data_IF_667710493876
#
_entry.id   IF_667710493876
#
_cell.length_a   1.000
_cell.length_b   1.000
_cell.length_c   1.000
_cell.angle_alpha   90.00
_cell.angle_beta   90.00
_cell.angle_gamma   90.00
#
_symmetry.space_group_name_H-M   'P 1'
#
loop_
_entity.id
_entity.type
_entity.pdbx_description
1 polymer ?
#
# COMPACT_ATOMS: atom_id res chain seq x y z
N UNK A 1 -11.01 36.09 -57.65
CA UNK A 1 -9.36 35.12 -57.27
C UNK A 1 -8.01 35.75 -57.11
N UNK A 2 -8.06 36.45 -57.86
CA UNK A 2 -6.37 37.59 -57.39
C UNK A 2 -6.11 38.04 -56.17
N UNK A 3 -7.55 38.87 -56.06
CA UNK A 3 -7.56 39.83 -55.03
C UNK A 3 -7.03 38.93 -53.03
N UNK A 4 -7.72 38.08 -53.36
CA UNK A 4 -7.53 36.79 -52.08
C UNK A 4 -6.39 36.53 -52.10
N UNK A 5 -5.61 36.40 -53.10
CA UNK A 5 -3.67 35.61 -53.21
C UNK A 5 -3.62 36.81 -52.69
N UNK A 6 -3.60 38.43 -52.77
CA UNK A 6 -2.95 39.20 -52.35
C UNK A 6 -3.54 39.65 -51.04
N UNK A 7 -4.61 39.26 -50.37
CA UNK A 7 -5.00 39.95 -49.38
C UNK A 7 -3.69 38.74 -48.06
N UNK A 8 -4.10 37.58 -48.94
CA UNK A 8 -3.32 35.83 -47.60
C UNK A 8 -1.56 36.75 -47.85
N UNK A 9 -0.94 37.07 -49.08
CA UNK A 9 0.39 37.53 -48.83
C UNK A 9 0.22 38.44 -47.89
N UNK A 10 -0.49 39.85 -48.25
CA UNK A 10 0.02 41.19 -46.88
C UNK A 10 -0.27 40.12 -45.56
N UNK A 11 -0.96 39.36 -45.76
CA UNK A 11 -1.09 38.85 -44.05
C UNK A 11 -0.35 37.63 -43.27
N UNK A 12 0.58 36.87 -44.66
CA UNK A 12 1.66 36.21 -44.44
C UNK A 12 3.24 37.38 -43.79
N UNK A 13 3.33 38.36 -45.42
CA UNK A 13 4.29 39.34 -44.34
C UNK A 13 4.22 39.72 -43.17
N UNK A 14 2.93 40.48 -42.71
CA UNK A 14 2.93 40.75 -41.50
C UNK A 14 2.33 39.87 -40.38
N UNK A 15 2.82 38.99 -40.74
CA UNK A 15 2.84 37.56 -39.67
C UNK A 15 4.39 37.18 -39.45
N UNK A 16 4.63 37.19 -40.85
CA UNK A 16 6.34 37.03 -40.55
C UNK A 16 7.29 38.34 -39.88
N UNK A 17 7.04 39.15 -40.31
CA UNK A 17 7.46 40.37 -39.65
C UNK A 17 7.18 40.88 -38.36
N UNK A 18 5.40 40.44 -37.82
CA UNK A 18 5.82 40.42 -36.00
C UNK A 18 6.66 39.27 -35.92
N UNK A 19 6.96 38.40 -36.18
CA UNK A 19 7.53 36.76 -36.16
C UNK A 19 9.04 37.05 -36.13
N UNK A 20 9.58 37.79 -37.20
CA UNK A 20 11.01 38.52 -36.24
C UNK A 20 11.22 39.51 -35.07
N UNK A 21 10.09 40.16 -35.28
CA UNK A 21 10.24 41.58 -34.46
C UNK A 21 9.93 40.55 -32.80
N UNK A 22 9.09 39.71 -32.87
CA UNK A 22 9.22 38.94 -31.42
C UNK A 22 10.48 38.02 -31.41
N UNK A 23 11.34 37.32 -32.61
CA UNK A 23 12.45 36.73 -32.29
C UNK A 23 13.64 37.60 -32.43
N UNK A 24 13.38 39.30 -32.47
CA UNK A 24 14.25 39.74 -31.66
C UNK A 24 14.84 40.58 -31.07
N UNK A 25 13.38 40.30 -29.93
CA UNK A 25 13.10 40.99 -28.68
C UNK A 25 13.25 39.80 -27.53
N UNK A 26 14.13 40.08 -26.50
CA UNK A 26 14.73 39.11 -25.43
C UNK A 26 13.54 38.68 -24.65
N UNK A 27 12.25 39.76 -24.37
CA UNK A 27 11.29 39.22 -24.16
C UNK A 27 10.68 38.01 -24.32
N UNK A 28 10.50 37.57 -25.91
CA UNK A 28 9.61 36.59 -26.49
C UNK A 28 10.78 35.59 -26.18
N UNK A 29 12.17 35.82 -26.78
CA UNK A 29 12.90 34.73 -26.27
C UNK A 29 12.63 33.76 -24.90
N UNK A 30 12.68 34.90 -24.16
CA UNK A 30 12.13 34.07 -22.38
C UNK A 30 10.64 33.76 -22.68
N UNK A 31 10.22 34.08 -23.25
CA UNK A 31 8.17 33.75 -23.10
C UNK A 31 8.54 32.16 -23.82
N UNK A 32 9.34 32.13 -25.15
CA UNK A 32 9.68 30.90 -25.64
C UNK A 32 10.51 29.63 -24.89
N UNK A 33 11.27 30.70 -24.17
CA UNK A 33 11.95 28.91 -22.93
C UNK A 33 11.01 29.04 -21.78
N UNK A 34 10.41 29.82 -21.46
CA UNK A 34 9.20 29.59 -20.49
C UNK A 34 8.50 28.46 -20.88
N UNK A 35 8.37 28.42 -21.86
CA UNK A 35 6.74 27.61 -22.89
C UNK A 35 7.04 26.46 -22.23
N UNK A 36 8.60 26.18 -22.84
CA UNK A 36 9.16 24.85 -22.95
C UNK A 36 9.43 24.26 -21.54
N UNK A 37 10.28 25.16 -20.43
CA UNK A 37 10.68 25.01 -19.17
C UNK A 37 9.58 25.10 -18.07
N UNK A 38 8.39 25.34 -17.99
CA UNK A 38 7.54 25.20 -17.09
C UNK A 38 6.65 24.01 -17.13
N UNK A 39 6.87 23.49 -18.42
CA UNK A 39 5.64 21.95 -18.69
C UNK A 39 6.67 21.31 -17.59
N UNK A 40 7.90 21.39 -17.84
CA UNK A 40 8.97 20.71 -17.48
C UNK A 40 9.17 20.51 -15.91
N UNK A 41 9.07 21.80 -15.04
CA UNK A 41 9.00 21.89 -13.83
C UNK A 41 7.12 21.64 -13.25
N UNK A 42 6.38 21.93 -13.85
CA UNK A 42 4.59 21.34 -13.03
C UNK A 42 5.35 19.77 -13.44
N UNK A 43 5.68 19.46 -14.40
CA UNK A 43 5.74 17.58 -14.08
C UNK A 43 6.35 17.63 -13.17
N UNK A 44 7.96 17.71 -12.89
CA UNK A 44 8.55 17.04 -11.37
C UNK A 44 7.61 17.60 -10.13
N UNK A 45 7.41 18.65 -10.36
CA UNK A 45 6.84 19.12 -8.76
C UNK A 45 5.40 18.13 -9.00
N UNK A 46 4.56 17.76 -9.95
CA UNK A 46 3.86 16.95 -9.83
C UNK A 46 4.29 15.69 -9.31
N UNK A 47 5.24 15.13 -10.24
CA UNK A 47 6.18 13.41 -9.39
C UNK A 47 6.65 13.30 -8.38
N UNK A 48 7.05 14.32 -7.91
CA UNK A 48 7.79 14.53 -6.53
C UNK A 48 6.64 14.73 -5.41
N UNK A 49 5.42 15.18 -5.56
CA UNK A 49 4.39 15.34 -5.27
C UNK A 49 3.91 13.80 -4.85
N UNK A 50 3.43 13.46 -5.97
CA UNK A 50 2.92 12.29 -6.05
C UNK A 50 3.75 10.79 -5.40
N UNK A 51 5.56 10.87 -5.46
CA UNK A 51 6.32 10.41 -4.88
C UNK A 51 6.04 10.38 -3.45
N UNK A 52 5.78 11.30 -2.74
CA UNK A 52 6.08 11.60 -1.71
C UNK A 52 5.00 11.31 -0.69
N UNK A 53 4.03 11.66 -1.92
CA UNK A 53 2.30 11.02 -1.07
C UNK A 53 2.39 9.04 -1.21
N UNK A 54 2.71 8.48 -2.13
CA UNK A 54 3.60 6.93 -2.25
C UNK A 54 3.82 6.75 -0.69
N UNK A 55 5.26 7.11 -0.71
CA UNK A 55 5.78 7.10 0.47
C UNK A 55 5.31 7.44 1.79
N UNK A 56 4.51 8.06 1.92
CA UNK A 56 3.98 8.48 3.24
C UNK A 56 2.77 6.91 3.53
N UNK A 57 2.33 6.60 2.41
CA UNK A 57 0.79 5.66 2.40
C UNK A 57 1.56 4.94 2.77
N UNK A 58 3.13 4.32 2.32
CA UNK A 58 3.65 2.75 2.54
C UNK A 58 4.26 2.56 4.04
N UNK A 59 4.78 4.15 4.44
CA UNK A 59 5.40 4.19 5.89
C UNK A 59 4.41 4.01 6.86
N UNK A 60 3.07 4.24 6.64
CA UNK A 60 1.76 4.37 7.34
C UNK A 60 1.34 2.86 7.34
N UNK A 61 1.56 2.06 6.42
CA UNK A 61 1.09 0.61 6.90
C UNK A 61 2.09 -0.19 7.31
N UNK A 62 3.05 0.33 7.06
CA UNK A 62 4.50 -0.29 8.17
C UNK A 62 4.40 -0.12 9.45
N UNK A 63 4.09 1.32 9.45
CA UNK A 63 4.04 1.17 11.40
C UNK A 63 2.83 0.84 11.91
N UNK A 64 1.82 0.43 10.75
CA UNK A 64 0.04 -0.36 11.47
C UNK A 64 0.74 -1.69 11.34
N UNK A 65 1.09 -2.09 10.99
CA UNK A 65 1.36 -3.63 10.99
C UNK A 65 2.90 -3.46 12.22
N UNK A 66 3.87 -3.06 12.24
CA UNK A 66 4.60 -3.16 13.61
C UNK A 66 3.78 -2.78 14.25
N UNK A 67 2.74 -1.95 14.71
CA UNK A 67 1.66 -1.43 15.97
C UNK A 67 0.93 -3.12 16.37
N UNK A 68 0.54 -3.31 14.92
CA UNK A 68 -0.10 -4.94 14.91
C UNK A 68 0.78 -5.67 15.94
N UNK A 69 1.57 -6.60 15.03
CA UNK A 69 2.85 -7.24 15.94
C UNK A 69 3.08 -7.21 17.57
N UNK A 70 3.70 -5.74 18.08
CA UNK A 70 3.76 -5.19 19.03
C UNK A 70 2.72 -5.52 20.10
N UNK A 71 1.79 -4.92 19.71
CA UNK A 71 -0.01 -5.33 20.61
C UNK A 71 0.11 -6.71 20.62
N UNK A 72 0.31 -7.69 19.94
CA UNK A 72 0.01 -9.19 20.13
C UNK A 72 1.43 -9.84 20.72
N UNK A 73 2.91 -9.48 20.62
CA UNK A 73 3.87 -9.39 21.84
C UNK A 73 4.22 -9.23 23.12
N UNK A 74 3.23 -7.97 23.19
CA UNK A 74 2.84 -7.21 24.65
C UNK A 74 1.70 -8.33 25.42
N UNK A 75 1.11 -9.32 24.70
CA UNK A 75 -0.08 -10.03 25.23
C UNK A 75 0.39 -11.45 26.28
N UNK A 76 -0.14 -11.65 27.40
CA UNK A 76 -0.07 -12.13 28.50
C UNK A 76 -0.71 -12.99 28.45
N UNK A 77 -1.89 -13.23 28.14
CA UNK A 77 -2.64 -14.38 28.09
C UNK A 77 -3.14 -14.79 26.23
N UNK A 78 -4.02 -15.92 26.61
CA UNK A 78 -4.33 -16.63 25.47
C UNK A 78 -5.08 -15.01 24.51
N UNK A 79 -5.27 -15.59 23.17
CA UNK A 79 -6.07 -14.49 22.43
C UNK A 79 -7.40 -15.45 22.08
N UNK A 80 -8.17 -15.04 21.78
CA UNK A 80 -9.50 -14.91 21.32
C UNK A 80 -10.09 -14.55 20.25
N UNK A 81 -10.88 -15.32 19.22
CA UNK A 81 -10.99 -14.64 17.76
C UNK A 81 -11.12 -13.16 17.85
N UNK A 82 -12.25 -12.72 18.55
CA UNK A 82 -12.81 -11.27 19.07
C UNK A 82 -11.79 -10.01 19.28
N UNK A 83 -10.78 -10.95 20.10
CA UNK A 83 -9.68 -9.87 20.52
C UNK A 83 -8.67 -9.34 19.13
N UNK A 84 -8.81 -10.45 18.77
CA UNK A 84 -7.10 -10.25 17.16
C UNK A 84 -8.60 -9.46 16.10
N UNK A 85 -9.97 -9.81 16.22
CA UNK A 85 -11.08 -8.79 15.44
C UNK A 85 -10.79 -7.34 15.97
N UNK A 86 -10.76 -7.32 17.15
CA UNK A 86 -10.94 -5.96 17.60
C UNK A 86 -9.92 -5.43 17.64
N UNK A 87 -8.71 -5.68 17.91
CA UNK A 87 -7.11 -5.56 17.57
C UNK A 87 -7.05 -5.02 16.38
N UNK A 88 -7.30 -5.80 15.54
CA UNK A 88 -7.28 -5.56 13.79
C UNK A 88 -8.11 -4.01 13.14
N UNK A 89 -9.23 -4.40 13.83
CA UNK A 89 -10.34 -2.80 13.33
C UNK A 89 -9.21 -1.49 14.07
N UNK A 90 -8.89 -1.64 15.13
CA UNK A 90 -8.07 -0.63 15.65
C UNK A 90 -7.47 -0.08 14.93
N UNK A 91 -6.02 -1.21 14.55
CA UNK A 91 -5.03 -0.45 13.66
C UNK A 91 -5.45 -0.16 12.08
N UNK A 92 -6.53 -0.57 11.58
CA UNK A 92 -7.13 -0.33 10.72
C UNK A 92 -7.91 1.31 10.58
N UNK A 93 -8.37 1.12 11.71
CA UNK A 93 -9.49 2.87 11.98
C UNK A 93 -7.65 3.49 11.96
N UNK A 94 -7.15 3.12 12.87
CA UNK A 94 -5.56 3.66 12.81
C UNK A 94 -4.98 4.16 11.17
N UNK A 95 -4.94 3.49 9.98
CA UNK A 95 -4.73 3.63 9.16
C UNK A 95 -5.92 4.68 8.40
N UNK A 96 -6.80 4.33 8.26
CA UNK A 96 -7.65 4.32 7.48
C UNK A 96 -8.26 6.26 7.91
N UNK A 97 -8.08 6.27 9.15
CA UNK A 97 -8.08 7.88 9.19
C UNK A 97 -6.95 8.91 8.95
N UNK A 98 -5.49 8.06 9.48
CA UNK A 98 -4.28 8.46 8.79
C UNK A 98 -4.79 9.04 7.26
N UNK A 99 -5.06 7.63 6.37
CA UNK A 99 -4.64 8.02 4.91
C UNK A 99 -5.47 8.94 4.40
N UNK A 100 -4.77 10.05 3.78
CA UNK A 100 -5.15 10.90 2.85
C UNK A 100 -5.72 10.97 1.71
N UNK A 101 -5.88 9.71 0.95
CA UNK A 101 -6.63 9.33 0.24
C UNK A 101 -8.02 9.03 0.28
N UNK A 102 -8.44 8.64 1.43
CA UNK A 102 -9.98 8.66 2.10
C UNK A 102 -10.62 9.94 1.36
N UNK A 103 -10.90 9.80 0.33
CA UNK A 103 -12.29 11.01 0.24
C UNK A 103 -13.42 10.46 0.19
N UNK A 104 -14.10 11.52 0.98
CA UNK A 104 -15.54 11.18 1.60
C UNK A 104 -16.72 11.94 0.65
N UNK A 105 -16.87 11.19 -0.52
CA UNK A 105 -17.84 10.93 -1.09
C UNK A 105 -17.65 12.09 -3.00
N UNK A 106 -17.37 11.56 -3.50
CA UNK A 106 -17.72 12.06 -5.11
C UNK A 106 -17.94 10.65 -5.97
N UNK A 107 -18.92 10.43 -6.29
CA UNK A 107 -19.34 8.91 -7.00
C UNK A 107 -18.49 8.67 -8.20
N UNK A 108 -17.69 8.89 -8.17
CA UNK A 108 -16.67 8.82 -9.65
C UNK A 108 -15.06 9.05 -9.33
N UNK A 109 -14.90 9.21 -8.12
CA UNK A 109 -13.39 9.20 -7.45
C UNK A 109 -13.20 7.50 -6.40
N UNK A 110 -11.99 7.14 -6.51
CA UNK A 110 -11.94 6.08 -5.57
C UNK A 110 -12.90 5.43 -4.69
N UNK A 111 -13.53 4.43 -4.86
CA UNK A 111 -14.28 3.98 -3.71
C UNK A 111 -13.97 4.29 -2.33
N UNK A 112 -14.49 4.18 -0.97
CA UNK A 112 -14.54 4.47 0.24
C UNK A 112 -13.24 3.16 0.97
N UNK A 113 -12.02 2.34 -0.14
CA UNK A 113 -11.52 1.57 -0.04
C UNK A 113 -10.32 1.75 -0.04
N UNK A 114 -9.40 2.98 -0.55
CA UNK A 114 -8.49 3.19 -0.05
C UNK A 114 -7.95 2.54 1.32
N UNK A 115 -9.04 2.40 2.14
CA UNK A 115 -8.71 2.14 3.33
C UNK A 115 -8.85 0.48 3.43
N UNK A 116 -9.79 -0.01 2.65
CA UNK A 116 -9.88 -1.40 3.03
C UNK A 116 -8.75 -2.30 1.75
N UNK A 117 -7.85 -1.60 1.34
CA UNK A 117 -6.79 -2.35 0.77
C UNK A 117 -5.28 -2.37 1.86
N UNK A 118 -5.87 -1.98 2.92
CA UNK A 118 -4.65 -2.52 3.87
C UNK A 118 -5.54 -4.13 4.77
N UNK A 119 -4.97 -4.67 3.63
CA UNK A 119 -5.21 -6.24 4.11
C UNK A 119 -3.84 -7.06 5.00
N UNK A 120 -4.09 -7.46 5.82
CA UNK A 120 -2.68 -8.40 6.22
C UNK A 120 -3.42 -9.92 7.68
N UNK A 121 -2.30 -10.77 7.21
CA UNK A 121 -2.77 -11.68 8.35
C UNK A 121 -1.95 -12.00 9.00
N UNK A 122 -2.23 -12.45 10.45
CA UNK A 122 -1.43 -12.53 11.33
C UNK A 122 -1.38 -14.37 11.65
N UNK A 123 -0.04 -14.91 11.21
CA UNK A 123 0.18 -16.09 11.44
C UNK A 123 1.41 -16.53 12.85
N UNK A 124 0.57 -17.34 13.71
CA UNK A 124 1.43 -18.05 15.03
C UNK A 124 2.19 -19.27 14.62
N UNK A 125 3.63 -18.84 14.63
CA UNK A 125 4.41 -20.15 14.22
C UNK A 125 5.29 -20.48 15.53
N UNK A 126 5.53 -21.74 15.49
CA UNK A 126 6.55 -22.22 16.22
C UNK A 126 7.21 -22.75 15.53
N UNK A 127 8.73 -22.16 15.68
CA UNK A 127 9.93 -23.29 14.90
C UNK A 127 9.86 -24.36 15.74
N UNK A 128 10.34 -25.80 15.01
CA UNK A 128 10.26 -27.02 15.18
C UNK A 128 11.11 -27.76 14.43
N UNK A 129 12.10 -28.55 14.74
CA UNK A 129 13.05 -29.49 14.15
C UNK A 129 12.60 -30.70 13.83
N UNK A 130 12.89 -30.57 12.22
CA UNK A 130 11.82 -31.85 12.14
C UNK A 130 12.76 -33.23 12.17
N UNK A 131 12.54 -34.32 11.96
CA UNK A 131 13.30 -35.68 11.65
C UNK A 131 14.47 -35.63 10.84
N UNK A 132 14.29 -34.62 9.54
CA UNK A 132 15.75 -34.73 9.13
C UNK A 132 16.84 -33.98 9.32
N UNK A 133 16.77 -33.17 10.83
CA UNK A 133 17.14 -32.13 11.41
C UNK A 133 17.15 -30.59 10.75
N UNK A 134 16.25 -30.11 9.95
CA UNK A 134 15.61 -28.72 9.50
C UNK A 134 14.86 -28.45 10.07
N UNK A 135 15.01 -26.91 10.56
CA UNK A 135 13.81 -26.74 11.18
C UNK A 135 13.13 -25.79 10.64
N UNK A 136 11.84 -25.61 10.86
CA UNK A 136 10.63 -25.29 9.87
C UNK A 136 9.65 -24.22 11.32
N UNK A 137 9.04 -23.76 10.44
CA UNK A 137 8.04 -23.09 10.95
C UNK A 137 6.84 -23.71 11.44
N UNK A 138 6.44 -24.45 12.18
CA UNK A 138 4.91 -24.69 12.52
C UNK A 138 4.00 -23.84 12.37
N UNK A 139 2.73 -23.69 11.72
CA UNK A 139 1.47 -22.95 11.99
C UNK A 139 0.73 -23.50 13.17
N UNK A 140 0.93 -22.51 14.50
CA UNK A 140 -0.16 -23.13 14.69
C UNK A 140 -1.22 -22.52 15.12
N UNK A 141 -1.46 -21.00 15.06
CA UNK A 141 -2.94 -20.38 14.58
C UNK A 141 -2.86 -19.45 13.47
N UNK A 142 -4.17 -19.09 12.84
CA UNK A 142 -4.23 -18.00 11.46
C UNK A 142 -5.18 -16.74 11.95
N UNK A 143 -5.24 -15.62 11.53
CA UNK A 143 -6.16 -15.06 11.62
C UNK A 143 -6.27 -14.00 10.31
N UNK A 144 -7.13 -13.68 9.46
CA UNK A 144 -7.09 -12.91 8.58
C UNK A 144 -8.13 -11.90 8.43
N UNK A 145 -7.40 -10.73 7.86
CA UNK A 145 -8.33 -9.77 7.94
C UNK A 145 -8.17 -9.31 6.13
N UNK A 146 -9.32 -9.76 5.82
CA UNK A 146 -10.05 -9.57 4.26
C UNK A 146 -8.71 -10.44 3.13
N UNK A 147 -9.46 -10.60 1.94
CA UNK A 147 -8.46 -10.96 0.84
C UNK A 147 -8.05 -11.98 0.91
N UNK A 148 -7.45 -13.00 1.80
CA UNK A 148 -7.15 -13.95 1.65
C UNK A 148 -7.33 -15.53 2.57
N UNK A 149 -7.31 -16.55 2.01
CA UNK A 149 -8.03 -17.62 2.92
C UNK A 149 -6.70 -17.80 3.78
N UNK A 150 -7.50 -18.13 5.14
CA UNK A 150 -6.16 -18.88 6.02
C UNK A 150 -5.66 -19.91 5.57
N UNK A 151 -4.47 -19.76 5.94
CA UNK A 151 -3.77 -21.56 5.65
C UNK A 151 -3.97 -22.19 6.86
N UNK A 152 -3.91 -23.91 6.19
CA UNK A 152 -4.66 -24.61 7.52
C UNK A 152 -3.38 -25.01 8.63
N UNK A 153 -3.66 -24.61 9.82
CA UNK A 153 -2.70 -25.19 11.30
C UNK A 153 -2.31 -26.57 10.67
N UNK A 154 -0.92 -25.99 11.30
CA UNK A 154 -0.55 -27.72 11.02
C UNK A 154 0.64 -27.93 10.22
N UNK A 155 0.46 -26.90 9.20
CA UNK A 155 1.72 -26.98 8.06
C UNK A 155 2.68 -26.25 8.11
N UNK A 156 3.70 -26.69 7.90
CA UNK A 156 4.82 -26.08 7.86
C UNK A 156 5.09 -25.33 6.48
N UNK A 157 6.10 -24.12 7.22
CA UNK A 157 6.49 -22.95 6.52
C UNK A 157 7.82 -22.48 6.86
N UNK A 158 8.51 -22.07 5.84
CA UNK A 158 9.63 -21.62 5.57
C UNK A 158 10.11 -20.34 6.00
N UNK A 159 11.02 -20.29 7.22
CA UNK A 159 11.18 -19.28 8.04
C UNK A 159 12.73 -18.90 8.02
N UNK A 160 13.05 -17.57 8.13
CA UNK A 160 14.49 -17.11 7.83
C UNK A 160 15.25 -17.72 8.96
N UNK A 161 16.40 -17.66 8.46
CA UNK A 161 17.38 -18.81 9.62
C UNK A 161 17.82 -17.92 10.73
N UNK A 162 18.21 -16.74 11.12
CA UNK A 162 17.56 -16.27 12.18
C UNK A 162 16.63 -16.82 13.09
N UNK A 163 15.63 -17.53 12.80
CA UNK A 163 14.14 -17.45 13.60
C UNK A 163 14.22 -19.08 13.51
N UNK A 164 15.26 -19.84 13.60
CA UNK A 164 15.65 -21.03 13.40
C UNK A 164 15.97 -21.84 14.93
N UNK A 165 15.31 -21.37 15.26
CA UNK A 165 16.08 -21.26 16.97
C UNK A 165 14.56 -22.84 17.26
N UNK A 166 14.75 -23.86 17.72
CA UNK A 166 14.04 -25.31 18.16
C UNK A 166 12.70 -24.35 19.13
N UNK A 167 11.86 -24.99 18.92
CA UNK A 167 11.12 -24.32 20.26
C UNK A 167 10.35 -23.00 20.46
N UNK A 168 10.93 -21.93 19.68
CA UNK A 168 10.81 -20.77 19.52
C UNK A 168 9.11 -19.95 19.13
N UNK A 169 8.94 -19.54 19.78
CA UNK A 169 7.31 -18.83 18.89
C UNK A 169 7.51 -17.41 18.29
N UNK A 170 6.72 -17.44 17.13
CA UNK A 170 7.00 -15.69 16.80
C UNK A 170 5.36 -15.77 16.38
N UNK A 171 4.89 -14.60 15.88
CA UNK A 171 3.95 -13.90 15.37
C UNK A 171 4.67 -13.41 13.87
N UNK A 172 3.62 -13.94 12.58
CA UNK A 172 4.12 -13.34 11.55
C UNK A 172 2.84 -12.26 10.99
N UNK A 173 3.35 -11.20 10.83
CA UNK A 173 2.44 -10.34 10.11
C UNK A 173 2.57 -9.73 8.69
N UNK A 174 1.78 -10.26 7.88
CA UNK A 174 2.11 -10.59 6.55
C UNK A 174 0.91 -9.45 6.19
N UNK A 175 1.05 -8.29 5.43
CA UNK A 175 0.65 -7.24 5.18
C UNK A 175 0.53 -7.32 3.72
N UNK A 176 -0.76 -6.49 2.72
CA UNK A 176 -0.37 -5.79 1.58
C UNK A 176 -1.21 -4.97 1.36
N UNK A 177 -0.17 -3.90 0.30
CA UNK A 177 -1.50 -2.47 -0.11
C UNK A 177 -1.07 -1.97 -0.93
N UNK A 178 -2.24 -1.80 -1.65
CA UNK A 178 -1.89 -1.19 -3.60
C UNK A 178 -2.07 0.34 -2.89
N UNK A 179 -1.03 0.61 -3.35
CA UNK A 179 -0.34 2.01 -3.24
C UNK A 179 -1.05 2.51 -4.36
N UNK A 180 -1.81 3.65 -4.29
CA UNK A 180 -2.94 4.68 -5.16
C UNK A 180 -1.52 6.54 -5.58
N UNK A 181 -1.04 6.18 -6.52
CA UNK A 181 -0.63 7.44 -6.63
C UNK A 181 -1.62 8.23 -6.97
N UNK A 182 -1.30 10.29 -5.68
CA UNK A 182 -2.21 10.80 -5.94
C UNK A 182 -2.45 10.92 -7.49
N UNK A 183 -2.29 11.29 -8.40
CA UNK A 183 -2.55 11.27 -10.11
C UNK A 183 -3.29 9.70 -10.75
N UNK A 184 -3.64 8.61 -10.16
CA UNK A 184 -4.46 7.98 -10.28
C UNK A 184 -5.94 8.44 -10.35
N UNK A 185 -6.57 9.47 -9.37
CA UNK A 185 -7.87 9.76 -10.00
C UNK A 185 -8.08 10.86 -11.58
N UNK A 186 -7.31 10.53 -12.30
CA UNK A 186 -7.03 11.05 -13.64
C UNK A 186 -7.18 9.96 -14.66
N UNK A 187 -7.46 8.87 -13.86
CA UNK A 187 -7.87 8.01 -14.84
C UNK A 187 -6.28 7.21 -15.26
N UNK A 188 -5.09 7.70 -15.30
CA UNK A 188 -4.18 7.33 -16.25
C UNK A 188 -3.67 6.04 -15.69
N UNK A 189 -3.88 5.85 -14.01
CA UNK A 189 -3.03 4.28 -13.80
C UNK A 189 -3.86 3.46 -12.73
N UNK A 190 -4.97 2.45 -13.72
CA UNK A 190 -5.84 1.71 -13.36
C UNK A 190 -5.86 1.05 -12.47
N UNK A 191 -5.41 1.13 -10.75
CA UNK A 191 -5.52 0.12 -10.16
C UNK A 191 -5.94 0.07 -9.48
N UNK A 192 -6.88 -1.57 -10.13
CA UNK A 192 -8.06 -2.24 -9.29
C UNK A 192 -7.77 -3.36 -8.56
N UNK A 193 -7.45 -3.38 -7.25
CA UNK A 193 -7.35 -4.48 -5.95
C UNK A 193 -8.07 -5.74 -6.67
N UNK A 194 -9.35 -5.52 -6.85
CA UNK A 194 -9.80 -6.24 -7.19
C UNK A 194 -9.61 -7.76 -9.12
N UNK A 195 -8.75 -6.70 -9.53
CA UNK A 195 -8.49 -7.46 -10.74
C UNK A 195 -7.63 -8.34 -10.80
N UNK A 196 -6.97 -8.87 -9.79
CA UNK A 196 -6.14 -9.88 -9.28
C UNK A 196 -4.67 -9.45 -9.83
N UNK A 197 -3.97 -8.68 -10.67
CA UNK A 197 -3.49 -8.07 -10.86
C UNK A 197 -2.37 -7.48 -9.74
N UNK A 198 -1.09 -7.95 -9.79
CA UNK A 198 0.19 -7.42 -8.80
C UNK A 198 0.45 -5.79 -8.79
N UNK A 199 -0.06 -5.25 -9.92
CA UNK A 199 0.31 -3.82 -10.21
C UNK A 199 0.11 -2.91 -9.06
N UNK A 200 1.12 -2.18 -8.49
CA UNK A 200 1.04 -1.53 -7.13
C UNK A 200 1.00 -2.17 -5.88
N UNK A 201 0.84 -3.76 -5.64
CA UNK A 201 1.14 -4.40 -4.93
C UNK A 201 2.10 -4.92 -4.50
N UNK A 202 2.26 -3.90 -2.51
CA UNK A 202 3.40 -3.96 -2.06
C UNK A 202 2.87 -5.16 -1.12
N UNK A 203 3.55 -6.44 -0.75
CA UNK A 203 3.81 -7.43 0.20
C UNK A 203 4.71 -6.63 0.95
N UNK A 204 4.43 -6.70 2.79
CA UNK A 204 5.25 -6.70 3.80
C UNK A 204 4.83 -7.66 4.84
N UNK A 205 6.40 -8.58 5.05
CA UNK A 205 6.12 -9.95 5.79
C UNK A 205 7.00 -9.33 6.96
N UNK A 206 6.43 -9.22 8.42
CA UNK A 206 6.90 -8.56 9.39
C UNK A 206 6.79 -9.95 10.72
N UNK A 207 8.15 -9.98 11.31
CA UNK A 207 8.43 -11.45 12.20
C UNK A 207 8.44 -10.71 13.65
N UNK A 208 7.14 -11.41 14.60
CA UNK A 208 7.63 -11.03 16.11
C UNK A 208 8.29 -11.57 16.90
N UNK A 209 9.08 -11.74 17.41
CA UNK A 209 9.68 -12.77 18.54
C UNK A 209 8.48 -12.72 20.00
N UNK A 210 8.14 -13.63 20.10
CA UNK A 210 7.34 -13.72 21.59
C UNK A 210 8.06 -14.19 22.54
N UNK A 211 9.59 -13.17 23.48
CA UNK A 211 10.37 -13.60 23.89
C UNK A 211 10.06 -13.56 25.48
N UNK A 212 8.56 -13.30 25.49
CA UNK A 212 8.63 -13.23 27.17
C UNK A 212 7.45 -13.90 27.56
N UNK A 213 6.68 -14.71 26.68
CA UNK A 213 5.07 -15.44 27.09
C UNK A 213 5.49 -16.74 26.45
N UNK A 214 5.44 -17.49 27.09
CA UNK A 214 5.07 -18.61 26.72
C UNK A 214 3.67 -18.98 26.71
N UNK A 215 3.79 -19.81 25.26
CA UNK A 215 2.21 -19.97 24.77
C UNK A 215 0.73 -19.49 25.08
N UNK A 216 1.15 -18.14 23.72
CA UNK A 216 -0.56 -17.62 23.53
C UNK A 216 -1.07 -18.46 22.81
N UNK A 217 -1.75 -19.12 22.99
CA UNK A 217 -3.11 -20.02 22.04
C UNK A 217 -3.89 -19.15 21.59
N UNK A 218 -4.84 -19.46 20.52
CA UNK A 218 -6.14 -19.33 20.44
C UNK A 218 -7.21 -20.12 21.08
N UNK A 219 -7.65 -19.49 21.40
CA UNK A 219 -9.08 -20.13 22.45
C UNK A 219 -9.79 -19.94 21.34
N UNK A 220 -11.39 -20.53 21.38
CA UNK A 220 -12.96 -20.51 21.28
C UNK A 220 -13.55 -19.92 22.72
N UNK A 221 -13.97 -18.75 22.41
CA UNK A 221 -14.99 -18.57 23.06
C UNK A 221 -16.46 -18.60 22.76
N UNK A 222 -17.56 -18.44 23.93
CA UNK A 222 -18.62 -18.87 23.48
C UNK A 222 -19.59 -17.56 22.51
N UNK A 223 -19.29 -17.36 21.84
CA UNK A 223 -19.65 -16.25 20.60
C UNK A 223 -18.35 -15.97 19.71
N UNK A 224 -17.42 -16.56 19.56
CA UNK A 224 -16.52 -16.06 18.51
C UNK A 224 -16.97 -16.69 17.70
N UNK A 225 -16.74 -16.54 16.34
CA UNK A 225 -17.08 -16.89 14.88
C UNK A 225 -15.38 -17.28 14.22
N UNK A 226 -14.94 -18.83 14.64
CA UNK A 226 -14.23 -19.59 14.17
C UNK A 226 -14.80 -19.85 12.60
N UNK A 227 -14.52 -18.42 12.02
CA UNK A 227 -15.15 -18.83 10.57
C UNK A 227 -13.78 -18.82 9.83
N UNK A 228 -13.87 -18.53 8.15
CA UNK A 228 -12.59 -18.68 7.52
C UNK A 228 -11.64 -17.67 7.40
N UNK A 229 -11.80 -15.97 8.47
CA UNK A 229 -10.79 -15.09 9.01
C UNK A 229 -10.10 -15.65 10.29
N UNK A 230 -10.56 -16.64 10.82
CA UNK A 230 -9.64 -17.55 11.95
C UNK A 230 -9.62 -18.84 11.88
N UNK A 231 -8.64 -19.78 12.41
CA UNK A 231 -8.07 -20.71 12.38
C UNK A 231 -6.88 -21.23 13.37
N UNK A 232 -7.42 -22.29 14.41
CA UNK A 232 -6.62 -22.53 15.42
C UNK A 232 -6.78 -24.19 15.35
#
# INVERSE_FOLDING_TARGET
>A
MMFLVRAARRLVRRADARMRRFAADARASVAVEMAFVLPIFATMAFLTWDAGTVYTQYNRSTSNLYSLGDIIATRTSDLTCDQLDSIAELVYDSYAYGNWARRTGSGMDFDRNGALDFRFRITMVRAETRPNGSVRGLIEWEYVRAGRSARDPGNYIRIPDEMQIDGMRFVIVDGFIFLAPTFNYLGIFDMDPDRGGSEGRFDLEQFFPLRFVPNIALVEEPGDLFDDKCKG
#
